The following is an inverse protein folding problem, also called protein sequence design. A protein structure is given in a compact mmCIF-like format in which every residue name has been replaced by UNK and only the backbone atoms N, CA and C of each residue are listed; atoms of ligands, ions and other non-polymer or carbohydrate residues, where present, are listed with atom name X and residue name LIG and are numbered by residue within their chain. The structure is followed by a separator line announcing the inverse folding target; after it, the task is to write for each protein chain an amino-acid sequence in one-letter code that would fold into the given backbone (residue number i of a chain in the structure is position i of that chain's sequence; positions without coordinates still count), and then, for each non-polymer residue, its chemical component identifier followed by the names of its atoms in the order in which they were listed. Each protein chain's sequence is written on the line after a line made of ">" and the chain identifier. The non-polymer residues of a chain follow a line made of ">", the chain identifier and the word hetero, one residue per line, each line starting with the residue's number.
data_IF_806198480367
#
_entry.id   IF_806198480367
#
_cell.length_a   1.000
_cell.length_b   1.000
_cell.length_c   1.000
_cell.angle_alpha   90.00
_cell.angle_beta   90.00
_cell.angle_gamma   90.00
#
_symmetry.space_group_name_H-M   'P 1'
#
loop_
_entity.id
_entity.type
_entity.pdbx_description
1 polymer ?
#
# COMPACT_ATOMS: atom_id res chain seq x y z
N UNK A 1 -5.42 -28.49 17.68
CA UNK A 1 -5.10 -27.33 17.69
C UNK A 1 -5.15 -26.77 16.09
N UNK A 2 -5.94 -25.66 15.22
CA UNK A 2 -5.97 -25.72 14.20
C UNK A 2 -5.02 -24.61 13.76
N UNK A 3 -4.24 -24.46 12.78
CA UNK A 3 -3.07 -23.97 12.20
C UNK A 3 -3.68 -22.72 11.39
N UNK A 4 -3.60 -21.39 11.21
CA UNK A 4 -4.38 -20.25 11.14
C UNK A 4 -3.04 -19.49 10.42
N UNK A 5 -3.83 -19.18 8.52
CA UNK A 5 -2.72 -18.58 7.77
C UNK A 5 -3.71 -17.90 7.43
N UNK A 6 -3.34 -16.45 7.30
CA UNK A 6 -3.88 -14.64 6.84
C UNK A 6 -3.45 -14.43 6.01
N UNK A 7 -4.51 -14.29 4.86
CA UNK A 7 -4.62 -14.04 3.80
C UNK A 7 -5.33 -12.79 3.98
N UNK A 8 -4.08 -11.95 3.69
CA UNK A 8 -4.53 -10.51 3.17
C UNK A 8 -5.25 -10.69 1.75
N UNK A 9 -6.37 -10.18 1.18
CA UNK A 9 -6.62 -10.44 -0.04
C UNK A 9 -5.98 -9.12 -0.98
N UNK A 10 -5.03 -8.83 -1.18
CA UNK A 10 -4.55 -8.51 -2.32
C UNK A 10 -4.33 -9.79 -3.51
N UNK A 11 -4.88 -10.18 -4.30
CA UNK A 11 -4.34 -11.56 -4.99
C UNK A 11 -3.23 -10.99 -5.60
N UNK A 12 -2.14 -11.16 -5.77
CA UNK A 12 -0.89 -11.16 -6.11
C UNK A 12 -0.13 -12.77 -5.82
N UNK A 13 -0.74 -13.79 -6.43
CA UNK A 13 -0.26 -14.99 -5.92
C UNK A 13 0.72 -15.50 -6.99
N UNK A 14 2.11 -14.97 -7.18
CA UNK A 14 2.71 -15.99 -7.76
C UNK A 14 2.73 -17.41 -7.40
N UNK A 15 2.64 -18.50 -8.39
CA UNK A 15 2.71 -19.90 -8.45
C UNK A 15 3.77 -20.24 -7.76
N UNK A 16 4.08 -21.14 -6.76
CA UNK A 16 5.02 -21.61 -6.11
C UNK A 16 4.57 -23.34 -6.10
N UNK A 17 5.66 -24.07 -6.80
CA UNK A 17 5.62 -25.69 -6.78
C UNK A 17 6.16 -25.97 -4.68
N UNK A 18 6.42 -27.50 -4.76
CA UNK A 18 5.97 -27.93 -3.55
C UNK A 18 7.24 -27.62 -2.27
N UNK A 19 6.60 -27.40 -0.92
CA UNK A 19 7.03 -27.27 0.10
C UNK A 19 8.09 -27.97 0.77
N UNK A 20 8.96 -27.55 1.37
CA UNK A 20 10.06 -28.46 2.37
C UNK A 20 9.28 -28.11 3.39
N UNK A 21 8.52 -29.16 4.33
CA UNK A 21 8.44 -29.11 5.82
C UNK A 21 9.64 -28.67 6.88
N UNK A 22 9.58 -27.79 7.50
CA UNK A 22 10.27 -27.79 9.39
C UNK A 22 9.50 -26.50 9.83
N UNK A 23 9.03 -27.10 10.75
CA UNK A 23 8.22 -26.62 12.11
C UNK A 23 8.88 -25.42 12.91
N UNK A 24 8.43 -24.23 12.78
CA UNK A 24 8.69 -23.42 13.87
C UNK A 24 7.60 -22.31 14.17
N UNK A 25 7.29 -22.35 15.40
CA UNK A 25 6.31 -21.25 15.94
C UNK A 25 6.73 -19.84 16.73
N UNK A 26 6.14 -18.96 16.09
CA UNK A 26 6.46 -18.06 17.56
C UNK A 26 4.77 -17.40 17.05
N UNK A 27 4.62 -17.39 18.58
CA UNK A 27 3.44 -16.09 19.36
C UNK A 27 3.84 -14.73 19.50
N UNK A 28 2.54 -14.92 18.49
CA UNK A 28 2.94 -12.60 18.50
C UNK A 28 0.87 -12.54 17.95
N UNK A 29 0.21 -12.27 18.54
CA UNK A 29 -1.23 -11.50 17.98
C UNK A 29 -1.34 -10.65 17.67
N UNK A 30 -0.56 -10.45 16.37
CA UNK A 30 -1.53 -9.06 15.38
C UNK A 30 -2.57 -9.65 14.58
N UNK A 31 -3.48 -9.17 14.80
CA UNK A 31 -4.88 -9.51 14.16
C UNK A 31 -4.52 -9.02 12.69
N UNK A 32 -4.16 -9.92 11.83
CA UNK A 32 -4.70 -9.52 10.51
C UNK A 32 -6.15 -9.90 10.17
N UNK A 33 -6.90 -9.15 9.78
CA UNK A 33 -7.90 -9.78 9.65
C UNK A 33 -7.98 -11.29 8.56
N UNK A 34 -8.94 -12.08 9.39
CA UNK A 34 -8.97 -13.02 8.14
C UNK A 34 -10.24 -12.87 6.81
N UNK A 35 -10.09 -13.31 6.16
CA UNK A 35 -11.89 -13.01 5.02
C UNK A 35 -12.47 -14.42 6.10
N UNK A 36 -13.59 -14.60 6.40
CA UNK A 36 -14.99 -15.35 6.53
C UNK A 36 -14.38 -17.01 5.64
N UNK A 37 -14.40 -18.00 6.66
CA UNK A 37 -14.84 -19.29 6.22
C UNK A 37 -15.48 -18.82 5.13
N UNK A 38 -14.96 -19.57 3.49
CA UNK A 38 -15.92 -20.11 2.70
C UNK A 38 -14.92 -20.91 1.06
N UNK A 39 -16.25 -20.65 0.02
CA UNK A 39 -15.38 -21.47 -1.06
C UNK A 39 -14.75 -20.18 -2.02
N UNK A 40 -14.52 -19.49 -2.04
CA UNK A 40 -13.88 -18.07 -2.64
C UNK A 40 -13.42 -18.73 -4.21
N UNK A 41 -14.11 -18.78 -5.33
CA UNK A 41 -13.87 -18.95 -6.65
C UNK A 41 -12.60 -18.17 -6.82
N UNK A 42 -11.32 -18.22 -6.44
CA UNK A 42 -10.18 -17.38 -6.87
C UNK A 42 -10.28 -17.27 -8.40
N UNK A 43 -10.66 -15.95 -8.84
CA UNK A 43 -10.99 -15.26 -9.94
C UNK A 43 -9.52 -15.24 -9.96
N UNK A 44 -8.71 -16.08 -10.84
CA UNK A 44 -6.98 -14.87 -11.43
C UNK A 44 -7.20 -13.51 -11.48
N UNK A 45 -6.89 -12.90 -10.95
CA UNK A 45 -6.39 -11.40 -11.05
C UNK A 45 -5.81 -11.15 -12.51
N UNK A 46 -6.92 -10.23 -13.49
CA UNK A 46 -6.48 -10.46 -14.69
C UNK A 46 -5.66 -9.40 -14.36
N UNK A 47 -3.88 -9.88 -15.02
CA UNK A 47 -2.95 -8.69 -14.88
C UNK A 47 -3.09 -7.67 -16.11
N UNK A 48 -3.18 -6.67 -15.28
CA UNK A 48 -3.62 -5.40 -15.40
C UNK A 48 -2.48 -4.85 -16.39
N UNK A 49 -1.26 -5.21 -16.53
CA UNK A 49 -0.37 -4.97 -17.43
C UNK A 49 0.58 -6.05 -17.80
N UNK A 50 0.87 -6.64 -19.24
CA UNK A 50 1.42 -7.90 -19.88
C UNK A 50 2.81 -7.63 -19.66
N UNK A 51 3.51 -9.04 -19.36
CA UNK A 51 5.05 -8.41 -19.01
C UNK A 51 5.70 -9.25 -18.03
N UNK A 52 6.78 -9.44 -18.02
CA UNK A 52 7.63 -9.50 -16.69
C UNK A 52 7.93 -8.49 -16.57
N UNK A 53 8.52 -8.07 -15.12
CA UNK A 53 9.48 -7.50 -14.23
C UNK A 53 10.86 -8.13 -14.65
N UNK A 54 11.91 -7.24 -14.68
CA UNK A 54 13.29 -7.72 -14.41
C UNK A 54 14.18 -6.88 -13.59
N UNK A 55 14.69 -6.94 -13.21
CA UNK A 55 16.34 -6.68 -12.29
C UNK A 55 16.86 -6.07 -13.67
N UNK A 56 17.32 -4.65 -13.32
CA UNK A 56 18.25 -3.79 -14.12
C UNK A 56 18.92 -3.22 -13.03
N UNK A 57 19.44 -3.68 -11.99
CA UNK A 57 20.73 -3.32 -11.77
C UNK A 57 20.44 -1.98 -10.57
N UNK A 58 19.43 -1.34 -9.90
CA UNK A 58 19.25 -1.02 -8.89
C UNK A 58 19.20 -1.48 -7.37
N UNK A 59 19.18 -0.79 -6.60
CA UNK A 59 19.24 -0.88 -5.20
C UNK A 59 17.67 -1.34 -4.61
N UNK A 60 17.37 -1.68 -3.53
CA UNK A 60 15.89 -2.19 -3.22
C UNK A 60 16.51 -1.69 -1.66
N UNK A 61 15.38 -1.72 -0.82
CA UNK A 61 15.38 -1.52 0.59
C UNK A 61 15.68 -2.70 1.32
N UNK A 62 17.10 -3.31 1.56
CA UNK A 62 17.50 -4.07 2.07
C UNK A 62 17.84 -4.14 3.17
N UNK A 63 18.13 -2.74 4.24
CA UNK A 63 18.17 -2.55 5.07
C UNK A 63 16.93 -2.50 6.22
N UNK A 64 15.86 -3.11 5.73
CA UNK A 64 14.42 -2.31 6.85
C UNK A 64 13.72 -1.19 5.69
N UNK A 65 12.26 -0.95 6.22
CA UNK A 65 11.78 -0.09 5.70
C UNK A 65 10.89 0.62 7.52
N UNK A 66 11.40 2.55 7.06
CA UNK A 66 10.88 2.53 8.36
C UNK A 66 9.84 3.55 7.82
N UNK A 67 8.59 3.65 8.52
CA UNK A 67 7.74 4.13 7.89
C UNK A 67 7.38 5.65 8.77
N UNK A 68 6.99 6.81 7.82
CA UNK A 68 6.98 7.73 8.81
C UNK A 68 5.56 7.98 8.19
N UNK A 69 4.52 7.98 9.07
CA UNK A 69 3.04 8.21 8.32
C UNK A 69 2.50 9.69 8.44
N UNK A 70 2.48 10.45 7.83
CA UNK A 70 1.50 11.85 7.66
C UNK A 70 0.15 11.48 7.28
N UNK A 71 -1.01 12.30 8.31
CA UNK A 71 -2.23 12.11 8.28
C UNK A 71 -2.32 13.44 7.47
N UNK A 72 -2.68 13.81 6.36
CA UNK A 72 -3.08 14.54 5.48
C UNK A 72 -4.36 14.97 5.68
N UNK A 73 -5.03 16.04 6.60
CA UNK A 73 -6.58 16.51 6.91
C UNK A 73 -6.92 15.60 8.00
N UNK A 74 -8.28 15.53 7.87
CA UNK A 74 -8.95 14.84 9.53
C UNK A 74 -9.48 13.31 9.53
N UNK A 75 -8.38 12.58 9.95
CA UNK A 75 -8.57 11.32 9.76
C UNK A 75 -8.69 10.63 11.26
N UNK A 76 -9.65 9.78 11.68
CA UNK A 76 -10.07 9.28 13.04
C UNK A 76 -8.76 8.74 13.69
N UNK A 77 -8.63 8.46 14.78
CA UNK A 77 -8.40 7.25 15.58
C UNK A 77 -8.16 6.41 15.68
N UNK A 78 -9.20 5.77 15.29
CA UNK A 78 -9.68 4.55 14.60
C UNK A 78 -8.89 4.31 13.60
N UNK A 79 -9.04 4.90 12.37
CA UNK A 79 -8.29 4.71 10.99
C UNK A 79 -7.24 4.94 11.05
N UNK A 80 -6.34 5.61 11.77
CA UNK A 80 -4.54 5.75 12.25
C UNK A 80 -4.38 4.57 13.00
N UNK A 81 -4.96 4.10 13.95
CA UNK A 81 -4.46 2.90 14.34
C UNK A 81 -4.98 1.59 13.86
N UNK A 82 -5.61 1.41 12.80
CA UNK A 82 -5.50 1.03 11.50
C UNK A 82 -4.14 0.45 10.66
N UNK A 83 -4.27 1.92 10.47
CA UNK A 83 -3.25 2.12 9.24
C UNK A 83 -1.59 1.47 10.15
N UNK A 84 -1.62 2.21 11.70
CA UNK A 84 -0.10 1.59 12.14
C UNK A 84 -0.24 0.62 12.32
N UNK A 85 -1.18 -0.26 12.39
CA UNK A 85 -1.17 -1.92 12.90
C UNK A 85 -1.32 -2.57 11.57
N UNK A 86 -1.28 -2.62 10.43
CA UNK A 86 -1.46 -2.67 9.37
C UNK A 86 0.65 -2.36 9.48
N UNK A 87 1.12 -1.57 8.99
CA UNK A 87 2.39 -1.30 9.03
C UNK A 87 2.81 -2.04 9.99
N UNK A 88 2.52 -2.55 11.44
CA UNK A 88 3.69 -2.77 12.30
C UNK A 88 3.66 -4.66 12.00
N UNK A 89 2.15 -5.03 10.85
CA UNK A 89 2.11 -6.79 10.63
C UNK A 89 2.62 -6.88 9.41
N UNK A 90 3.18 -5.95 8.45
CA UNK A 90 3.40 -5.85 7.25
C UNK A 90 4.40 -6.60 6.88
N UNK A 91 5.94 -6.70 7.81
CA UNK A 91 7.00 -7.31 7.34
C UNK A 91 7.08 -8.75 7.97
N UNK A 92 6.24 -9.07 8.21
CA UNK A 92 5.57 -10.94 9.25
C UNK A 92 4.81 -11.15 8.21
N UNK A 93 3.99 -10.57 7.37
CA UNK A 93 3.02 -11.29 6.80
C UNK A 93 3.47 -12.02 5.78
N UNK A 94 2.75 -12.99 5.13
CA UNK A 94 2.79 -14.10 4.26
C UNK A 94 2.82 -13.45 2.82
N UNK A 95 1.93 -12.35 2.75
CA UNK A 95 2.14 -11.16 1.67
C UNK A 95 3.39 -10.64 1.31
N UNK A 96 4.26 -9.94 2.27
CA UNK A 96 5.62 -9.57 2.27
C UNK A 96 6.63 -10.72 1.85
N UNK A 97 6.31 -12.27 2.06
CA UNK A 97 7.24 -12.80 1.71
C UNK A 97 7.22 -12.58 -0.17
N UNK A 98 6.58 -12.21 -0.87
CA UNK A 98 6.85 -12.21 -2.04
C UNK A 98 7.69 -11.24 -2.23
N UNK A 99 7.74 -9.90 -1.42
CA UNK A 99 8.31 -8.44 -1.48
C UNK A 99 9.60 -9.20 -1.32
N UNK A 100 10.27 -9.99 -0.41
CA UNK A 100 11.45 -10.16 0.26
C UNK A 100 11.98 -10.93 -1.02
N UNK A 101 11.22 -11.08 -1.64
CA UNK A 101 11.81 -12.61 -3.46
C UNK A 101 12.80 -11.66 -4.07
N UNK A 102 12.20 -10.08 -4.04
CA UNK A 102 13.02 -9.16 -4.57
C UNK A 102 14.90 -8.70 -4.54
N UNK A 103 15.34 -8.64 -5.49
CA UNK A 103 17.07 -8.36 -4.75
C UNK A 103 17.69 -7.48 -5.93
N UNK A 104 18.41 -6.41 -4.98
CA UNK A 104 19.33 -5.45 -6.24
C UNK A 104 20.65 -5.84 -5.88
N UNK A 105 21.34 -4.82 -6.22
CA UNK A 105 22.60 -4.51 -6.29
C UNK A 105 23.18 -4.64 -4.92
N UNK A 106 22.62 -4.31 -3.63
CA UNK A 106 22.69 -4.51 -2.15
C UNK A 106 22.21 -5.45 -1.66
N UNK A 107 21.66 -6.12 -2.36
CA UNK A 107 21.33 -7.53 -1.45
C UNK A 107 19.55 -7.63 -1.76
N UNK A 108 19.14 -8.49 -0.71
CA UNK A 108 17.36 -9.06 -0.88
C UNK A 108 17.03 -7.79 -0.20
N UNK A 109 15.67 -7.49 -0.38
CA UNK A 109 14.85 -6.36 0.62
C UNK A 109 14.57 -7.14 1.93
N UNK A 110 14.71 -6.95 2.63
CA UNK A 110 14.14 -6.68 4.25
C UNK A 110 13.02 -7.28 4.81
N UNK A 111 12.44 -8.26 5.30
CA UNK A 111 11.75 -8.01 6.39
C UNK A 111 11.34 -7.18 7.64
N UNK A 112 11.93 -6.34 8.21
CA UNK A 112 11.56 -5.67 8.88
C UNK A 112 11.01 -4.23 8.52
N UNK A 113 9.84 -4.22 8.55
CA UNK A 113 8.84 -2.96 8.23
C UNK A 113 8.17 -2.31 9.39
N UNK A 114 8.62 -1.20 9.73
CA UNK A 114 8.55 -0.85 10.91
C UNK A 114 7.75 0.78 11.03
N UNK A 115 6.96 0.84 11.60
CA UNK A 115 6.27 2.10 12.54
C UNK A 115 7.22 3.43 12.86
N UNK A 116 7.68 4.16 12.12
CA UNK A 116 8.79 5.17 12.79
C UNK A 116 8.33 6.60 13.35
N UNK A 117 7.09 6.68 12.76
CA UNK A 117 6.56 7.90 13.61
C UNK A 117 5.04 8.10 12.64
N UNK A 118 4.53 9.51 13.17
CA UNK A 118 3.86 10.24 12.85
C UNK A 118 3.37 11.27 12.83
N UNK A 119 2.73 12.23 12.13
CA UNK A 119 2.51 13.39 12.17
C UNK A 119 1.37 13.91 11.20
N UNK A 120 0.52 14.77 12.12
CA UNK A 120 -0.80 15.29 11.73
C UNK A 120 -0.31 16.70 11.23
N UNK A 121 -0.66 16.46 9.92
CA UNK A 121 -0.97 17.56 9.33
C UNK A 121 -2.55 17.96 8.86
N UNK A 122 -2.93 19.14 9.78
CA UNK A 122 -4.11 19.69 9.85
C UNK A 122 -4.42 20.36 8.31
N UNK A 123 -4.37 19.91 7.36
CA UNK A 123 -4.43 20.91 5.78
C UNK A 123 -3.46 22.01 5.27
N UNK A 124 -2.27 21.76 5.70
CA UNK A 124 -1.63 22.99 5.88
C UNK A 124 -1.63 23.80 4.40
N UNK A 125 -2.15 23.03 3.54
CA UNK A 125 -1.70 23.53 1.72
C UNK A 125 -3.17 23.83 1.54
N UNK A 126 -4.24 23.47 2.16
CA UNK A 126 -5.44 23.37 2.12
C UNK A 126 -5.84 22.02 1.87
N UNK A 127 -7.52 21.90 0.87
CA UNK A 127 -8.25 20.87 0.66
C UNK A 127 -8.18 20.56 -1.01
N UNK A 128 -6.67 21.47 -1.71
CA UNK A 128 -6.76 21.30 -2.86
C UNK A 128 -5.44 21.24 -3.39
N UNK A 129 -4.50 19.94 -3.23
CA UNK A 129 -3.30 19.84 -3.43
C UNK A 129 -3.37 19.77 -4.91
N UNK A 130 -1.49 20.16 -5.64
CA UNK A 130 -1.09 19.98 -6.24
C UNK A 130 0.51 19.62 -7.06
N UNK A 131 0.55 19.99 -8.34
CA UNK A 131 2.11 19.44 -8.34
C UNK A 131 3.23 19.86 -7.77
N UNK A 132 3.69 19.54 -6.75
CA UNK A 132 4.88 19.76 -5.88
C UNK A 132 4.10 20.47 -4.64
N UNK A 133 3.32 20.47 -4.02
CA UNK A 133 2.49 19.78 -3.04
C UNK A 133 2.77 18.76 -2.16
N UNK A 134 2.81 17.82 -2.05
CA UNK A 134 3.54 16.93 -1.77
C UNK A 134 5.00 16.20 -1.21
N UNK A 135 5.82 17.17 -2.07
CA UNK A 135 7.29 17.43 -1.33
C UNK A 135 6.76 18.42 0.23
N UNK A 136 6.41 19.61 0.01
CA UNK A 136 6.30 20.50 0.72
C UNK A 136 5.49 20.27 2.12
N UNK A 137 4.40 19.17 1.80
CA UNK A 137 3.95 18.41 3.32
C UNK A 137 4.69 17.55 3.76
N UNK A 138 5.50 17.00 2.99
CA UNK A 138 6.84 15.54 3.67
C UNK A 138 8.20 16.87 3.98
N UNK A 139 8.30 17.91 3.44
CA UNK A 139 9.82 19.07 3.87
C UNK A 139 9.34 19.13 5.14
N UNK A 140 7.90 19.88 5.36
CA UNK A 140 7.37 20.40 6.27
C UNK A 140 6.79 20.03 7.58
N UNK A 141 6.67 18.02 7.16
CA UNK A 141 5.98 17.15 8.68
C UNK A 141 7.67 16.80 9.21
N UNK A 142 8.44 16.50 8.36
CA UNK A 142 10.03 16.45 8.57
C UNK A 142 10.28 17.21 9.45
N UNK A 143 10.42 18.45 9.04
CA UNK A 143 10.71 19.88 10.07
C UNK A 143 9.98 19.84 11.18
N UNK A 144 8.90 19.57 11.16
CA UNK A 144 8.01 20.03 12.48
C UNK A 144 8.05 18.68 13.28
N UNK A 145 8.10 17.36 12.95
CA UNK A 145 7.73 16.21 14.01
C UNK A 145 10.08 16.13 14.13
N UNK A 146 10.27 16.91 14.04
CA UNK A 146 12.28 16.51 13.89
C UNK A 146 12.51 15.38 13.57
N UNK A 147 12.19 14.74 12.61
CA UNK A 147 12.45 13.60 11.80
C UNK A 147 13.68 13.23 11.48
N UNK A 148 15.21 12.23 11.10
CA UNK A 148 16.22 12.38 10.57
C UNK A 148 15.64 11.92 9.09
N UNK A 149 16.69 12.56 8.20
CA UNK A 149 16.48 12.28 6.80
C UNK A 149 17.13 10.61 6.69
N UNK A 150 15.69 9.79 7.11
CA UNK A 150 15.96 8.15 7.12
C UNK A 150 16.72 7.67 5.99
N UNK A 151 17.38 6.78 5.67
CA UNK A 151 17.60 6.26 4.32
C UNK A 151 17.21 4.94 4.03
N UNK A 152 16.98 4.70 5.63
CA UNK A 152 15.57 3.64 5.15
C UNK A 152 14.32 3.99 5.54
N UNK A 153 14.13 5.32 5.57
CA UNK A 153 12.67 6.14 5.44
C UNK A 153 11.87 5.84 4.22
N UNK A 154 10.54 6.14 4.35
CA UNK A 154 9.50 6.08 3.41
C UNK A 154 8.60 6.90 3.99
N UNK A 155 8.48 8.20 3.58
CA UNK A 155 7.70 9.49 4.45
C UNK A 155 6.29 8.79 3.54
N UNK A 156 5.17 8.66 4.09
CA UNK A 156 4.00 8.19 3.57
C UNK A 156 2.59 9.09 3.70
N UNK A 157 2.15 10.19 3.23
CA UNK A 157 1.58 11.21 3.00
C UNK A 157 -0.38 10.59 2.98
N UNK A 158 -1.06 10.27 3.49
CA UNK A 158 -2.31 9.67 4.06
C UNK A 158 -2.87 10.73 4.11
N UNK A 159 -4.19 11.16 2.60
CA UNK A 159 -4.31 11.86 2.21
C UNK A 159 -6.57 11.91 2.73
N UNK A 160 -6.68 12.59 3.26
CA UNK A 160 -8.52 12.57 3.69
C UNK A 160 -9.38 12.21 2.36
N UNK A 161 -10.00 11.48 2.57
CA UNK A 161 -11.03 11.80 1.32
C UNK A 161 -11.67 12.94 1.11
N UNK A 162 -11.64 14.07 1.62
CA UNK A 162 -12.30 15.59 1.31
C UNK A 162 -11.27 16.29 0.71
N UNK A 163 -9.97 15.69 0.48
CA UNK A 163 -9.21 16.38 -0.20
C UNK A 163 -9.11 16.17 -1.72
N UNK A 164 -8.93 17.04 -2.41
CA UNK A 164 -9.24 16.85 -3.92
C UNK A 164 -7.26 16.47 -4.16
N UNK A 165 -6.70 15.99 -5.46
CA UNK A 165 -5.42 15.99 -5.36
C UNK A 165 -5.46 16.14 -7.12
N UNK A 166 -4.66 17.22 -7.73
CA UNK A 166 -4.41 16.72 -9.55
C UNK A 166 -2.90 17.39 -9.59
N UNK A 167 -1.99 16.76 -10.11
CA UNK A 167 -0.86 16.96 -10.54
C UNK A 167 -0.59 16.83 -11.97
N UNK A 168 0.65 17.15 -12.67
CA UNK A 168 0.76 17.70 -13.91
C UNK A 168 0.97 16.23 -14.61
N UNK A 169 0.85 15.06 -13.90
CA UNK A 169 0.89 13.64 -14.37
C UNK A 169 -0.68 13.05 -13.75
N UNK A 170 -1.40 13.53 -13.54
CA UNK A 170 -2.43 12.53 -13.21
C UNK A 170 -3.18 13.05 -12.34
N UNK A 171 -4.57 12.74 -11.55
CA UNK A 171 -5.58 13.48 -10.71
C UNK A 171 -5.65 11.89 -9.94
N UNK A 172 -5.87 12.39 -8.65
CA UNK A 172 -6.32 11.20 -7.33
C UNK A 172 -7.76 10.67 -7.92
N UNK A 173 -8.27 9.71 -8.12
CA UNK A 173 -9.63 8.98 -8.64
C UNK A 173 -10.15 9.08 -10.01
N UNK A 174 -9.17 9.18 -10.58
CA UNK A 174 -8.98 9.85 -12.26
C UNK A 174 -8.36 8.76 -12.41
N UNK A 175 -6.81 8.91 -12.30
CA UNK A 175 -5.65 8.32 -13.25
C UNK A 175 -4.52 7.54 -12.17
N UNK A 176 -5.01 7.95 -10.72
CA UNK A 176 -4.20 6.70 -9.49
C UNK A 176 -5.07 7.09 -8.47
N UNK A 177 -4.86 6.11 -7.39
CA UNK A 177 -5.58 6.18 -6.39
C UNK A 177 -4.49 6.05 -5.29
N UNK A 178 -3.21 6.21 -5.16
CA UNK A 178 -1.80 6.44 -4.97
C UNK A 178 -0.44 6.90 -5.73
N UNK A 179 0.47 7.41 -5.24
CA UNK A 179 1.30 7.52 -6.17
C UNK A 179 2.76 7.21 -5.40
N UNK A 180 4.38 6.45 -5.27
CA UNK A 180 5.11 6.83 -4.87
C UNK A 180 6.47 7.66 -5.83
N UNK A 181 7.51 7.95 -5.34
CA UNK A 181 8.22 8.50 -5.45
C UNK A 181 9.58 9.33 -4.71
N UNK A 182 10.58 9.89 -5.21
CA UNK A 182 11.40 10.70 -4.17
C UNK A 182 11.10 11.88 -4.59
N UNK A 183 11.05 12.34 -3.28
CA UNK A 183 10.96 14.31 -2.98
C UNK A 183 12.21 14.79 -3.86
N UNK A 184 12.20 16.45 -3.74
CA UNK A 184 13.27 17.16 -4.12
C UNK A 184 14.46 17.00 -3.30
N UNK A 185 13.88 16.84 -1.86
CA UNK A 185 15.17 16.66 -0.64
C UNK A 185 15.79 14.94 -0.64
N UNK A 186 15.16 13.82 -1.48
CA UNK A 186 16.14 12.78 -1.69
C UNK A 186 15.71 11.92 -0.47
N UNK A 187 14.69 12.49 -0.40
CA UNK A 187 13.64 10.98 0.48
C UNK A 187 12.68 10.38 -0.40
N UNK A 188 12.06 9.03 0.00
CA UNK A 188 11.51 7.88 -0.50
C UNK A 188 10.27 8.74 -0.11
N UNK A 189 9.30 8.92 -0.93
CA UNK A 189 8.36 9.08 -0.75
C UNK A 189 6.39 8.47 -1.22
N UNK A 190 5.94 8.63 -0.63
CA UNK A 190 3.94 8.16 -1.15
C UNK A 190 3.05 8.95 -0.75
N UNK A 191 2.40 9.03 -1.57
CA UNK A 191 0.92 9.86 -1.35
C UNK A 191 -0.06 8.43 -1.59
N UNK A 192 -0.95 8.41 -0.39
CA UNK A 192 -2.26 7.24 -0.39
C UNK A 192 -3.51 7.89 -0.30
N UNK A 193 -4.37 8.00 -1.34
CA UNK A 193 -5.72 9.00 -1.28
C UNK A 193 -6.83 7.76 -0.57
N UNK A 194 -7.64 7.93 0.47
CA UNK A 194 -8.71 7.85 0.95
C UNK A 194 -9.97 7.47 -0.24
N UNK A 195 -9.92 6.13 -0.72
CA UNK A 195 -10.62 5.89 -1.75
C UNK A 195 -11.99 5.84 -1.33
N UNK A 196 -12.48 6.08 -0.13
CA UNK A 196 -14.20 6.34 0.14
C UNK A 196 -14.53 7.49 -1.17
N UNK A 197 -13.46 8.40 -1.20
CA UNK A 197 -13.82 9.63 -2.03
C UNK A 197 -14.45 8.92 -3.84
N UNK A 198 -13.52 7.81 -4.02
CA UNK A 198 -14.24 7.45 -5.02
C UNK A 198 -14.11 5.62 -5.52
N UNK A 199 -15.03 5.15 -4.61
CA UNK A 199 -15.42 3.73 -4.39
C UNK A 199 -15.44 3.27 -6.11
N UNK A 200 -16.02 4.09 -6.92
CA UNK A 200 -17.03 3.71 -8.05
C UNK A 200 -17.97 2.85 -7.77
N UNK A 201 -18.55 1.92 -8.45
CA UNK A 201 -19.96 1.68 -8.37
C UNK A 201 -20.26 0.35 -8.72
N UNK A 202 -20.62 -0.83 -7.98
CA UNK A 202 -20.92 -2.10 -8.63
C UNK A 202 -22.01 -2.09 -9.76
N UNK A 203 -22.17 -3.23 -10.99
CA UNK A 203 -22.87 -3.97 -11.51
C UNK A 203 -24.09 -3.89 -10.96
N UNK A 204 -25.42 -3.24 -11.54
CA UNK A 204 -26.72 -3.51 -11.39
C UNK A 204 -27.03 -4.92 -11.52
N UNK A 205 -28.41 -5.18 -10.75
CA UNK A 205 -28.62 -6.51 -10.78
C UNK A 205 -28.65 -7.17 -12.03
N UNK A 206 -28.05 -8.31 -12.37
CA UNK A 206 -28.02 -8.81 -13.67
C UNK A 206 -27.21 -8.00 -14.73
N UNK A 207 -26.57 -7.27 -14.67
CA UNK A 207 -25.58 -6.64 -15.21
C UNK A 207 -24.26 -6.76 -14.79
N UNK A 208 -23.47 -6.93 -16.03
CA UNK A 208 -22.12 -7.06 -16.12
C UNK A 208 -21.03 -5.88 -15.45
N UNK A 209 -20.91 -5.03 -15.66
CA UNK A 209 -20.39 -3.88 -15.48
C UNK A 209 -20.84 -3.14 -14.50
N UNK A 210 -19.82 -2.49 -12.97
CA UNK A 210 -19.79 -1.06 -12.82
C UNK A 210 -18.52 -0.27 -12.86
N UNK A 211 -18.60 0.77 -12.57
CA UNK A 211 -17.43 2.28 -12.72
C UNK A 211 -16.10 1.55 -12.28
N UNK A 212 -15.39 2.20 -12.63
CA UNK A 212 -13.86 1.66 -11.80
C UNK A 212 -14.21 2.79 -10.44
N UNK A 213 -13.17 2.83 -9.86
CA UNK A 213 -12.78 3.36 -8.52
C UNK A 213 -11.46 2.99 -7.76
N UNK A 214 -11.32 3.04 -6.38
CA UNK A 214 -9.88 2.81 -6.35
C UNK A 214 -10.20 2.12 -5.15
N UNK A 215 -11.42 1.74 -4.86
CA UNK A 215 -11.93 0.50 -4.26
C UNK A 215 -12.16 -0.75 -5.01
N UNK A 216 -11.45 -1.81 -4.59
CA UNK A 216 -11.89 -3.11 -4.93
C UNK A 216 -13.33 -3.22 -5.02
N UNK A 217 -13.29 -4.07 -6.06
CA UNK A 217 -15.05 -4.07 -6.64
C UNK A 217 -15.65 -5.41 -4.95
N UNK A 218 -15.31 -6.02 -4.34
CA UNK A 218 -15.63 -6.91 -3.65
C UNK A 218 -15.75 -6.49 -2.22
N UNK A 219 -15.11 -4.97 -1.99
CA UNK A 219 -15.39 -4.46 -1.02
C UNK A 219 -16.41 -3.27 -0.77
N UNK A 220 -17.21 -2.81 -2.26
CA UNK A 220 -18.07 -1.81 -2.40
C UNK A 220 -19.36 -2.33 -1.98
N UNK A 221 -20.13 -3.66 -1.76
CA UNK A 221 -21.06 -4.18 -1.16
C UNK A 221 -20.99 -3.74 0.48
N UNK A 222 -22.26 -2.83 0.67
CA UNK A 222 -22.49 -2.70 2.15
C UNK A 222 -22.72 -3.67 2.58
N UNK A 223 -23.74 -4.31 2.22
CA UNK A 223 -24.18 -5.94 2.44
C UNK A 223 -23.38 -6.98 2.86
N UNK A 224 -22.37 -7.33 2.37
CA UNK A 224 -20.94 -8.38 2.31
C UNK A 224 -20.25 -7.91 3.47
N UNK A 225 -20.16 -9.45 4.02
CA UNK A 225 -19.05 -9.12 5.22
C UNK A 225 -17.48 -8.53 4.04
N UNK A 226 -17.34 -8.82 3.42
CA UNK A 226 -15.95 -8.30 3.33
C UNK A 226 -15.76 -6.69 2.74
N UNK A 227 -17.27 -6.07 3.04
CA UNK A 227 -16.81 -4.26 2.85
C UNK A 227 -16.30 -4.09 3.59
N UNK A 228 -15.88 -4.10 4.75
CA UNK A 228 -14.64 -3.68 5.43
C UNK A 228 -14.51 -4.49 6.70
N UNK A 229 -13.00 -5.20 6.66
CA UNK A 229 -12.28 -6.25 7.57
C UNK A 229 -12.04 -5.54 8.79
N UNK A 230 -11.87 -4.30 8.77
CA UNK A 230 -11.85 -3.89 10.29
C UNK A 230 -12.63 -2.86 10.24
N UNK A 231 -13.73 -2.38 10.12
CA UNK A 231 -15.60 -2.00 10.60
C UNK A 231 -15.06 -0.51 10.14
N UNK A 232 -14.07 0.29 9.46
CA UNK A 232 -13.57 1.45 8.74
C UNK A 232 -12.93 1.14 7.62
N UNK A 233 -14.14 1.84 6.61
CA UNK A 233 -13.64 1.37 4.71
C UNK A 233 -12.64 2.59 4.73
N UNK A 234 -12.11 3.63 5.44
CA UNK A 234 -10.73 4.77 5.12
C UNK A 234 -9.83 4.06 5.14
N UNK A 235 -9.96 3.46 6.63
CA UNK A 235 -8.18 3.04 6.95
C UNK A 235 -8.05 1.61 5.93
N UNK A 236 -9.59 0.71 5.90
CA UNK A 236 -9.28 -0.25 4.39
C UNK A 236 -8.51 -0.34 3.54
N UNK A 237 -9.14 1.30 2.82
CA UNK A 237 -8.91 1.55 1.70
C UNK A 237 -7.47 2.18 1.24
N UNK A 238 -7.15 3.22 2.49
CA UNK A 238 -5.74 3.56 2.02
C UNK A 238 -4.97 1.76 2.53
N UNK A 239 -5.05 1.05 3.41
CA UNK A 239 -3.63 0.09 3.58
C UNK A 239 -3.87 -0.55 2.26
N UNK A 240 -4.72 -0.45 1.82
CA UNK A 240 -4.73 -1.39 0.33
C UNK A 240 -3.97 -0.81 -1.09
N UNK A 241 -3.71 0.64 -1.03
CA UNK A 241 -2.93 1.55 -1.62
C UNK A 241 -2.00 1.23 -0.94
N UNK A 242 -1.84 1.56 0.06
CA UNK A 242 -0.31 1.47 0.76
C UNK A 242 0.52 0.23 0.75
N UNK A 243 -0.22 -0.86 0.06
CA UNK A 243 0.47 -1.91 0.26
C UNK A 243 1.24 -2.26 -0.96
N UNK A 244 0.21 -1.28 -2.39
CA UNK A 244 0.79 -1.42 -3.47
C UNK A 244 1.90 -0.20 -3.32
N UNK A 245 1.94 0.95 -3.09
CA UNK A 245 3.22 1.73 -3.11
C UNK A 245 4.30 1.45 -2.47
N UNK A 246 3.98 0.78 -1.55
CA UNK A 246 5.42 -0.24 -0.53
C UNK A 246 6.20 -0.88 -0.80
N UNK A 247 5.32 -1.90 -1.83
CA UNK A 247 5.96 -3.08 -2.93
C UNK A 247 6.95 -2.71 -3.25
N UNK A 248 6.70 -1.38 -4.57
CA UNK A 248 6.70 -1.06 -5.55
C UNK A 248 8.10 -0.08 -5.01
N UNK A 249 7.74 0.91 -3.89
CA UNK A 249 8.81 1.94 -3.22
C UNK A 249 10.17 0.61 -2.87
N UNK A 250 10.08 -0.24 -2.18
CA UNK A 250 10.78 -1.22 -1.63
C UNK A 250 12.01 -2.39 -2.73
N UNK A 251 11.33 -2.25 -3.99
CA UNK A 251 11.88 -3.09 -4.77
C UNK A 251 12.21 -2.10 -5.80
N UNK A 252 11.72 -0.72 -6.07
CA UNK A 252 12.44 0.12 -7.28
C UNK A 252 12.91 1.47 -7.14
N UNK A 253 12.95 1.74 -5.51
CA UNK A 253 13.09 3.14 -5.56
C UNK A 253 14.52 3.92 -5.74
N UNK A 254 15.35 3.29 -6.46
CA UNK A 254 16.56 3.07 -7.16
C UNK A 254 16.77 2.34 -8.56
N UNK A 255 15.41 2.61 -8.80
CA UNK A 255 15.29 1.01 -10.72
C UNK A 255 16.02 -0.05 -10.76
N UNK A 256 15.36 -0.71 -9.70
CA UNK A 256 16.02 -2.17 -9.49
C UNK A 256 14.87 -2.77 -10.40
N UNK A 257 13.86 -2.80 -10.15
CA UNK A 257 12.60 -3.85 -10.58
C UNK A 257 11.55 -3.37 -11.24
N UNK A 258 11.55 -3.31 -12.82
CA UNK A 258 10.30 -2.82 -13.65
C UNK A 258 10.60 -3.94 -14.66
N UNK A 259 9.47 -3.49 -15.72
CA UNK A 259 9.29 -4.38 -16.74
C UNK A 259 9.74 -3.18 -18.25
N UNK A 260 9.68 -3.87 -19.41
CA UNK A 260 10.16 -2.73 -20.30
C UNK A 260 9.41 -1.77 -20.67
N UNK A 261 8.18 -1.30 -19.99
CA UNK A 261 7.37 -0.35 -20.59
C UNK A 261 7.15 0.89 -18.95
N UNK A 262 8.01 0.23 -18.02
CA UNK A 262 8.20 0.66 -16.54
C UNK A 262 7.30 0.52 -15.55
N UNK A 263 6.35 -0.30 -15.47
CA UNK A 263 5.96 -0.80 -15.03
C UNK A 263 6.24 -1.94 -13.66
N UNK A 264 6.45 -1.72 -12.62
CA UNK A 264 6.69 -2.08 -11.48
C UNK A 264 5.69 -3.46 -10.70
N UNK A 265 6.27 -4.11 -9.88
CA UNK A 265 5.75 -5.68 -9.58
C UNK A 265 4.45 -4.92 -8.61
N UNK A 266 4.04 -3.76 -8.33
CA UNK A 266 2.89 -3.52 -7.53
C UNK A 266 1.59 -3.36 -9.20
N UNK A 267 2.24 -2.67 -9.86
CA UNK A 267 1.35 -2.38 -11.24
C UNK A 267 0.93 -3.85 -11.82
N UNK A 268 1.19 -4.62 -11.89
CA UNK A 268 0.82 -6.11 -12.51
C UNK A 268 -0.30 -6.55 -11.01
N UNK A 269 -0.79 -6.21 -10.83
CA UNK A 269 -1.27 -6.28 -9.69
C UNK A 269 -2.58 -4.84 -10.48
#
# INVERSE_FOLDING_TARGET
>A
MKSFTAFIAFACVSAFGPKPSTTATPTSTTNVPSLPSGTYTVVEPKQTSQGNINNRGGNVMANGVNIYAIFYGSHSAGTQSIVKNFINGLGSSDWWTVVKSYTGNNGAINGQVTWAGSYQDNYSLGKSLRSGDLDKIIDNSVKAASWPKDPNGIYVVFVNNDVSEQSSNGAFCKDYCGYHGITNSGLKSSMIGDATRCPGTLPPPGGSTGTAGCMQRYYRNQTDPTYSVNGDQHADSMVDVLAHEIAETASDYDNAWRDGQGYENGDKC
#
